data_IF_832163144572
#
_entry.id   IF_832163144572
#
_cell.length_a   1.000
_cell.length_b   1.000
_cell.length_c   1.000
_cell.angle_alpha   90.00
_cell.angle_beta   90.00
_cell.angle_gamma   90.00
#
_symmetry.space_group_name_H-M   'P 1'
#
loop_
_entity.id
_entity.type
_entity.pdbx_description
1 polymer ?
#
# COMPACT_ATOMS: atom_id res chain seq x y z
N UNK A 1 -6.41 21.83 -11.69
CA UNK A 1 -4.85 22.31 -12.88
C UNK A 1 -4.87 23.43 -12.41
N UNK A 2 -4.76 24.53 -12.59
CA UNK A 2 -4.66 26.04 -12.24
C UNK A 2 -4.21 26.39 -10.78
N UNK A 3 -4.84 25.67 -9.81
CA UNK A 3 -3.99 25.77 -8.45
C UNK A 3 -2.87 25.49 -8.28
N UNK A 4 -2.22 24.41 -9.10
CA UNK A 4 -0.94 23.98 -8.65
C UNK A 4 -0.12 25.00 -9.58
N UNK A 5 -0.47 25.59 -10.98
CA UNK A 5 0.37 26.55 -11.39
C UNK A 5 0.63 27.97 -10.67
N UNK A 6 -0.35 28.21 -9.63
CA UNK A 6 -0.29 29.07 -8.45
C UNK A 6 0.81 28.72 -6.97
N UNK A 7 0.81 27.26 -6.96
CA UNK A 7 1.97 26.95 -5.88
C UNK A 7 3.09 26.46 -6.06
N UNK A 8 3.24 26.41 -7.59
CA UNK A 8 4.68 25.79 -8.43
C UNK A 8 4.73 26.15 -9.67
N UNK A 9 4.29 27.26 -10.66
CA UNK A 9 4.77 26.89 -12.44
C UNK A 9 5.49 25.94 -13.04
N UNK A 10 6.84 25.30 -11.34
CA UNK A 10 7.99 24.75 -12.50
C UNK A 10 7.42 23.24 -12.58
N UNK A 11 6.77 22.62 -11.36
CA UNK A 11 5.64 21.47 -11.69
C UNK A 11 4.67 21.38 -12.21
N UNK A 12 4.08 22.52 -12.44
CA UNK A 12 3.02 22.61 -13.13
C UNK A 12 3.26 22.55 -14.73
N UNK A 13 4.16 23.23 -15.33
CA UNK A 13 4.72 22.93 -16.42
C UNK A 13 5.49 21.74 -16.82
N UNK A 14 5.88 20.97 -16.23
CA UNK A 14 6.53 19.58 -15.93
C UNK A 14 5.23 18.63 -16.25
N UNK A 15 4.59 19.19 -15.46
CA UNK A 15 3.02 17.84 -15.68
C UNK A 15 2.41 17.87 -16.43
N UNK A 16 2.57 19.34 -17.32
CA UNK A 16 1.66 19.48 -18.55
C UNK A 16 2.36 19.23 -19.90
N UNK A 17 3.49 18.70 -19.71
CA UNK A 17 4.38 18.13 -20.91
C UNK A 17 4.26 16.74 -20.86
N UNK A 18 3.84 15.69 -19.70
CA UNK A 18 2.98 14.16 -19.53
C UNK A 18 1.72 13.95 -19.82
N UNK A 19 1.91 13.09 -20.15
CA UNK A 19 0.25 13.27 -20.87
C UNK A 19 -0.28 12.66 -19.76
N UNK A 20 -1.26 13.60 -19.27
CA UNK A 20 -2.41 13.34 -17.79
C UNK A 20 -2.54 11.35 -17.31
N UNK A 21 -2.58 10.57 -17.86
CA UNK A 21 -2.70 9.14 -17.92
C UNK A 21 -1.60 8.79 -16.87
N UNK A 22 -0.87 9.31 -17.33
CA UNK A 22 0.74 8.72 -16.37
C UNK A 22 1.05 8.84 -14.81
N UNK A 23 0.43 10.47 -14.79
CA UNK A 23 0.52 11.35 -13.27
C UNK A 23 -0.73 11.53 -12.58
N UNK A 24 -2.28 11.35 -13.24
CA UNK A 24 -3.45 11.48 -12.74
C UNK A 24 -3.98 10.39 -12.71
N UNK A 25 -4.66 9.91 -11.45
CA UNK A 25 -5.14 8.55 -11.59
C UNK A 25 -6.43 8.35 -11.88
N UNK A 26 -7.38 9.87 -12.10
CA UNK A 26 -8.54 9.82 -13.00
C UNK A 26 -8.37 9.89 -14.48
N UNK A 27 -7.58 10.19 -14.88
CA UNK A 27 -6.77 9.67 -16.48
C UNK A 27 -6.37 8.49 -16.77
N UNK A 28 -5.32 7.52 -15.92
CA UNK A 28 -5.16 6.59 -16.01
C UNK A 28 -6.08 5.54 -17.04
N UNK A 29 -5.50 4.67 -18.12
CA UNK A 29 -6.33 3.73 -18.52
C UNK A 29 -6.91 2.57 -17.94
N UNK A 30 -5.54 2.47 -16.50
CA UNK A 30 -5.21 0.87 -16.04
C UNK A 30 -5.63 1.24 -14.99
N UNK A 31 -7.14 0.78 -14.08
CA UNK A 31 -7.23 0.91 -12.76
C UNK A 31 -6.07 0.91 -11.74
N UNK A 32 -5.65 1.67 -11.35
CA UNK A 32 -4.79 2.11 -10.18
C UNK A 32 -5.60 2.43 -8.94
N UNK A 33 -5.61 1.14 -8.03
CA UNK A 33 -5.85 1.42 -7.03
C UNK A 33 -5.21 2.30 -6.05
N UNK A 34 -5.61 2.62 -4.67
CA UNK A 34 -4.77 3.60 -4.00
C UNK A 34 -3.32 3.22 -3.71
N UNK A 35 -3.06 2.09 -4.36
CA UNK A 35 -1.68 1.22 -4.25
C UNK A 35 -0.67 2.35 -5.35
N UNK A 36 0.18 2.83 -4.77
CA UNK A 36 1.25 4.03 -4.95
C UNK A 36 2.09 2.97 -5.28
N UNK A 37 3.04 3.09 -6.30
CA UNK A 37 3.50 1.39 -6.97
C UNK A 37 5.00 1.04 -5.90
N UNK A 38 5.40 2.31 -5.23
CA UNK A 38 6.68 2.25 -4.23
C UNK A 38 5.84 1.37 -2.80
N UNK A 39 4.56 1.92 -2.30
CA UNK A 39 4.39 0.64 -1.24
C UNK A 39 4.57 -0.14 -0.91
N UNK A 40 3.71 -0.70 -2.47
CA UNK A 40 4.28 -2.55 -2.52
C UNK A 40 5.75 -2.92 -2.10
N UNK A 41 6.81 -2.67 -3.03
CA UNK A 41 8.26 -2.45 -3.34
C UNK A 41 8.32 -2.15 -1.52
N UNK A 42 8.58 -0.96 -1.12
CA UNK A 42 8.28 -0.66 0.44
C UNK A 42 8.15 -1.65 1.62
N UNK A 43 6.97 -1.74 1.43
CA UNK A 43 6.66 -2.84 2.05
C UNK A 43 7.34 -4.67 2.28
N UNK A 44 7.33 -5.39 0.75
CA UNK A 44 8.06 -6.18 0.40
C UNK A 44 10.08 -6.31 1.16
N UNK A 45 10.43 -5.16 0.85
CA UNK A 45 11.46 -4.56 0.91
C UNK A 45 12.05 -4.45 2.65
N UNK A 46 10.51 -4.20 3.63
CA UNK A 46 10.75 -4.46 4.97
C UNK A 46 10.85 -5.86 5.69
N UNK A 47 9.72 -6.23 4.72
CA UNK A 47 9.53 -7.50 5.66
C UNK A 47 11.06 -8.25 5.21
N UNK A 48 11.60 -8.68 3.76
CA UNK A 48 12.61 -8.53 3.31
C UNK A 48 14.19 -8.40 3.81
N UNK A 49 14.22 -7.58 5.20
CA UNK A 49 15.19 -6.74 5.51
C UNK A 49 15.97 -7.37 5.80
N UNK A 50 15.90 -8.66 6.63
CA UNK A 50 16.61 -9.38 7.06
C UNK A 50 17.28 -10.34 6.03
N UNK A 51 16.74 -10.75 5.47
CA UNK A 51 16.60 -11.97 4.56
C UNK A 51 17.36 -11.80 2.97
N UNK A 52 17.71 -10.07 3.07
CA UNK A 52 18.50 -9.60 2.19
C UNK A 52 20.03 -9.93 2.81
N UNK A 53 19.99 -10.12 3.86
CA UNK A 53 21.67 -9.97 4.38
C UNK A 53 22.43 -11.62 4.32
N UNK A 54 21.10 -12.66 3.99
CA UNK A 54 21.24 -13.90 3.75
C UNK A 54 21.97 -13.98 2.23
N UNK A 55 22.65 -15.76 2.37
CA UNK A 55 22.98 -16.45 0.98
C UNK A 55 21.50 -16.16 0.42
N UNK A 56 21.76 -16.35 -1.19
CA UNK A 56 20.56 -16.08 -2.05
C UNK A 56 19.59 -17.12 -1.45
N UNK A 57 20.41 -18.24 -1.68
CA UNK A 57 18.97 -19.94 -1.56
C UNK A 57 18.61 -19.52 -0.02
N UNK A 58 18.93 -19.31 0.72
CA UNK A 58 18.23 -18.51 2.05
C UNK A 58 17.13 -17.59 2.13
N UNK A 59 17.53 -16.93 1.18
CA UNK A 59 16.76 -15.28 1.02
C UNK A 59 15.76 -16.27 -0.21
N UNK A 60 15.77 -16.96 -1.24
CA UNK A 60 14.27 -17.30 -1.72
C UNK A 60 13.81 -18.34 -0.55
N UNK A 61 14.31 -19.23 0.43
CA UNK A 61 13.43 -20.05 0.93
C UNK A 61 12.72 -19.08 1.80
N UNK A 62 13.14 -17.80 2.66
CA UNK A 62 12.41 -17.42 3.66
C UNK A 62 11.06 -16.27 3.02
N UNK A 63 11.77 -15.94 1.30
CA UNK A 63 10.33 -15.45 0.43
C UNK A 63 9.04 -16.88 0.29
N UNK A 64 9.61 -18.01 -0.35
CA UNK A 64 8.92 -18.98 -0.58
C UNK A 64 7.92 -19.29 1.12
N UNK A 65 8.62 -19.36 2.31
CA UNK A 65 8.02 -19.46 3.73
C UNK A 65 6.78 -18.36 4.30
N UNK A 66 7.71 -17.11 3.47
CA UNK A 66 6.43 -15.77 3.65
C UNK A 66 5.08 -15.67 2.82
N UNK A 67 5.55 -15.97 1.87
CA UNK A 67 4.42 -16.65 0.67
C UNK A 67 3.47 -17.61 0.58
N UNK A 68 3.89 -18.60 1.50
CA UNK A 68 3.09 -19.89 2.12
C UNK A 68 2.03 -19.54 3.27
N UNK A 69 2.97 -18.83 4.32
CA UNK A 69 2.01 -18.47 5.48
C UNK A 69 0.96 -17.36 5.13
N UNK A 70 1.45 -16.23 3.84
CA UNK A 70 0.26 -15.27 3.54
C UNK A 70 -0.90 -15.80 3.09
N UNK A 71 -0.58 -17.37 2.22
CA UNK A 71 -1.54 -17.18 1.29
C UNK A 71 -2.57 -17.82 2.02
N UNK A 72 -2.41 -19.32 3.15
CA UNK A 72 -2.55 -19.64 3.85
C UNK A 72 -3.16 -19.05 4.90
N UNK A 73 -2.99 -17.64 5.85
CA UNK A 73 -3.68 -16.85 6.38
C UNK A 73 -4.64 -16.08 5.73
N UNK A 74 -4.81 -15.78 4.33
CA UNK A 74 -5.80 -14.79 3.84
C UNK A 74 -6.52 -15.67 3.37
N UNK A 75 -5.98 -16.99 2.69
CA UNK A 75 -7.54 -17.66 2.49
C UNK A 75 -7.95 -18.18 3.61
N UNK A 76 -7.87 -18.42 4.57
CA UNK A 76 -8.30 -18.83 6.27
C UNK A 76 -9.35 -17.99 6.46
N UNK A 77 -8.43 -16.75 6.37
CA UNK A 77 -9.31 -15.38 6.59
C UNK A 77 -10.80 -15.74 6.02
N UNK A 78 -10.71 -15.16 4.32
CA UNK A 78 -11.37 -15.73 3.68
C UNK A 78 -12.61 -16.96 3.76
N UNK A 79 -12.23 -17.73 4.01
CA UNK A 79 -13.17 -19.14 4.59
C UNK A 79 -13.69 -19.16 5.53
N UNK A 80 -13.40 -18.56 6.90
CA UNK A 80 -13.86 -18.21 8.32
C UNK A 80 -15.15 -16.48 7.86
N UNK A 81 -15.13 -15.59 6.83
CA UNK A 81 -15.85 -14.72 6.57
C UNK A 81 -17.35 -15.64 5.98
N UNK A 82 -18.60 -15.49 6.52
CA UNK A 82 -19.98 -15.51 5.94
C UNK A 82 -20.48 -14.35 5.05
N UNK A 83 -19.79 -13.40 4.87
CA UNK A 83 -20.36 -12.35 4.20
C UNK A 83 -20.02 -12.19 2.95
N UNK A 84 -20.69 -11.72 1.75
CA UNK A 84 -20.61 -11.16 0.22
C UNK A 84 -19.05 -10.47 0.07
N UNK A 85 -18.55 -9.44 1.08
CA UNK A 85 -17.87 -8.66 0.98
C UNK A 85 -16.59 -9.14 1.63
N UNK A 86 -15.40 -8.88 1.44
CA UNK A 86 -14.24 -8.42 1.52
C UNK A 86 -14.08 -7.79 2.75
N UNK A 87 -12.95 -8.06 4.18
CA UNK A 87 -13.15 -7.09 5.34
C UNK A 87 -12.72 -5.90 5.33
N UNK A 88 -11.85 -5.60 4.42
CA UNK A 88 -11.21 -4.39 4.06
C UNK A 88 -12.22 -3.50 3.05
N UNK A 89 -13.14 -4.08 2.42
CA UNK A 89 -14.36 -3.11 1.75
C UNK A 89 -15.43 -3.28 2.26
N UNK A 90 -15.43 -3.80 3.56
CA UNK A 90 -16.73 -3.58 4.79
C UNK A 90 -16.70 -2.75 5.64
N UNK A 91 -15.24 -2.54 5.91
CA UNK A 91 -14.55 -1.60 6.83
C UNK A 91 -15.05 -0.07 5.79
N UNK A 92 -14.29 -0.37 4.99
CA UNK A 92 -14.31 1.34 4.04
C UNK A 92 -15.90 1.27 3.85
N UNK A 93 -16.95 0.76 3.25
CA UNK A 93 -18.26 1.15 3.36
C UNK A 93 -18.45 1.46 4.87
N UNK A 94 -18.05 1.33 5.86
CA UNK A 94 -18.42 1.52 7.43
C UNK A 94 -18.70 2.84 7.58
N UNK A 95 -17.11 2.63 6.97
CA UNK A 95 -16.49 4.56 7.38
C UNK A 95 -17.39 5.71 6.52
N UNK A 96 -17.39 5.38 5.07
CA UNK A 96 -18.13 5.76 4.63
C UNK A 96 -19.51 6.29 4.69
N UNK A 97 -20.42 5.49 5.37
CA UNK A 97 -21.89 5.35 5.53
C UNK A 97 -22.36 6.42 6.18
N UNK A 98 -21.27 6.91 7.42
CA UNK A 98 -21.94 8.23 8.09
C UNK A 98 -21.80 9.79 7.57
N UNK A 99 -20.65 9.83 6.75
CA UNK A 99 -21.12 11.08 6.26
C UNK A 99 -22.41 11.20 5.42
N UNK A 100 -22.74 9.95 4.12
CA UNK A 100 -23.55 9.87 3.70
C UNK A 100 -24.77 10.47 4.11
N UNK A 101 -25.17 10.34 5.21
CA UNK A 101 -26.37 10.11 6.69
C UNK A 101 -26.46 11.81 6.56
N UNK A 102 -25.87 12.51 6.34
CA UNK A 102 -25.50 14.11 6.42
C UNK A 102 -26.36 14.98 4.96
N UNK A 103 -25.96 14.20 4.14
CA UNK A 103 -26.40 14.61 2.49
C UNK A 103 -27.91 14.80 2.14
N UNK A 104 -28.19 15.48 1.41
CA UNK A 104 -29.28 15.72 1.27
C UNK A 104 -29.78 15.47 -0.45
N UNK A 105 -30.77 14.27 -0.49
CA UNK A 105 -30.57 13.55 -1.90
C UNK A 105 -31.99 14.17 -2.95
N UNK A 106 -31.47 14.27 -3.78
CA UNK A 106 -32.70 15.00 -4.83
C UNK A 106 -32.74 14.00 -6.01
N UNK A 107 -33.67 13.16 -5.84
CA UNK A 107 -33.57 12.31 -7.46
C UNK A 107 -34.17 12.82 -8.65
N UNK A 108 -33.51 12.63 -9.99
CA UNK A 108 -33.39 12.90 -11.14
C UNK A 108 -34.35 12.32 -11.82
N UNK A 109 -34.02 10.92 -11.56
CA UNK A 109 -34.93 9.67 -12.51
C UNK A 109 -34.20 8.82 -11.47
N UNK A 110 -35.33 7.31 -11.46
CA UNK A 110 -35.37 5.73 -11.11
C UNK A 110 -33.79 5.49 -10.31
N UNK A 111 -32.73 5.57 -11.20
CA UNK A 111 -31.38 5.51 -10.35
C UNK A 111 -30.35 6.61 -10.56
N UNK A 112 -30.50 8.07 -10.80
CA UNK A 112 -30.09 9.44 -11.20
C UNK A 112 -30.60 10.16 -10.10
N UNK A 113 -29.22 10.83 -9.56
CA UNK A 113 -29.31 11.48 -8.15
C UNK A 113 -28.83 12.61 -8.18
N UNK A 114 -29.03 14.07 -7.67
CA UNK A 114 -28.07 15.09 -7.14
C UNK A 114 -28.14 14.83 -5.71
N UNK A 115 -26.98 15.04 -4.97
CA UNK A 115 -26.32 14.81 -3.69
C UNK A 115 -25.96 16.26 -3.39
N UNK A 116 -26.39 16.61 -2.58
CA UNK A 116 -26.06 18.16 -2.22
C UNK A 116 -24.98 17.59 -0.79
N UNK A 117 -23.79 17.94 -0.79
CA UNK A 117 -22.61 17.85 0.04
C UNK A 117 -21.90 19.66 0.02
N UNK A 118 -22.31 20.48 1.25
CA UNK A 118 -21.57 21.71 1.54
C UNK A 118 -22.42 22.73 0.75
N UNK A 119 -23.24 22.83 0.07
CA UNK A 119 -23.44 23.63 -1.05
C UNK A 119 -22.96 23.56 -2.31
N UNK A 120 -21.85 22.16 -2.56
CA UNK A 120 -22.03 21.98 -4.06
C UNK A 120 -22.46 20.34 -4.43
N UNK A 121 -22.92 20.65 -5.03
CA UNK A 121 -24.01 19.19 -5.99
C UNK A 121 -23.21 17.94 -6.94
N UNK A 122 -23.19 16.91 -6.66
CA UNK A 122 -23.11 15.99 -7.05
C UNK A 122 -24.02 15.07 -7.73
N UNK A 123 -23.89 14.78 -9.18
CA UNK A 123 -24.79 13.94 -9.63
C UNK A 123 -23.90 12.36 -9.86
N UNK A 124 -25.06 11.68 -9.30
CA UNK A 124 -24.48 10.21 -9.07
C UNK A 124 -25.62 10.10 -9.89
N UNK A 125 -24.96 8.66 -10.87
CA UNK A 125 -26.06 7.55 -11.74
C UNK A 125 -25.54 6.14 -11.31
N UNK A 126 -26.52 5.39 -10.17
CA UNK A 126 -26.19 4.46 -10.27
C UNK A 126 -26.75 3.42 -11.35
N UNK A 127 -26.58 3.32 -12.66
CA UNK A 127 -26.93 2.63 -13.77
C UNK A 127 -25.61 2.37 -13.97
N UNK A 128 -24.64 3.56 -14.02
CA UNK A 128 -23.23 3.38 -15.03
C UNK A 128 -22.63 3.48 -13.67
N UNK A 129 -22.43 3.24 -12.11
CA UNK A 129 -21.86 3.13 -11.25
C UNK A 129 -20.80 4.33 -11.12
N UNK A 130 -21.18 5.64 -11.82
CA UNK A 130 -20.19 7.06 -11.50
C UNK A 130 -21.03 8.25 -10.67
N UNK A 131 -20.32 8.59 -10.51
CA UNK A 131 -20.06 9.93 -9.70
C UNK A 131 -19.52 11.30 -9.95
N UNK A 132 -19.80 12.40 -9.98
CA UNK A 132 -19.14 13.88 -10.40
C UNK A 132 -17.84 13.52 -9.28
N UNK A 133 -17.65 13.00 -8.29
CA UNK A 133 -16.70 12.98 -6.75
C UNK A 133 -15.65 12.19 -7.93
N UNK A 134 -15.83 11.56 -8.55
CA UNK A 134 -14.94 10.08 -9.71
C UNK A 134 -14.62 9.02 -8.57
N UNK A 135 -14.98 8.80 -7.16
CA UNK A 135 -14.01 8.11 -6.44
C UNK A 135 -15.38 6.72 -7.09
N UNK A 136 -16.44 6.84 -7.47
CA UNK A 136 -17.26 5.46 -7.40
C UNK A 136 -16.96 4.85 -8.72
N UNK A 137 -16.65 5.92 -9.73
CA UNK A 137 -15.83 5.06 -10.86
C UNK A 137 -13.91 4.85 -10.64
N UNK A 138 -13.90 5.15 -9.82
CA UNK A 138 -12.28 4.88 -9.67
C UNK A 138 -11.98 3.80 -8.85
N UNK A 139 -12.63 3.57 -7.62
CA UNK A 139 -11.95 2.89 -6.61
C UNK A 139 -12.90 1.50 -6.84
N UNK A 140 -14.57 1.26 -8.00
CA UNK A 140 -14.88 0.41 -8.10
C UNK A 140 -15.88 -0.11 -6.65
N UNK A 141 -15.83 0.83 -5.41
CA UNK A 141 -17.25 1.20 -4.38
C UNK A 141 -17.11 1.95 -4.34
N UNK A 142 -18.60 2.50 -4.30
CA UNK A 142 -19.63 3.09 -3.63
C UNK A 142 -19.05 4.87 -2.58
N UNK A 143 -18.75 5.48 -3.40
CA UNK A 143 -18.48 6.45 -2.65
C UNK A 143 -19.50 7.23 -1.65
N UNK A 144 -19.18 8.07 -0.86
CA UNK A 144 -20.44 8.78 0.31
C UNK A 144 -21.45 9.49 -0.60
N UNK A 145 -21.53 9.80 -1.93
CA UNK A 145 -22.57 10.37 -2.22
C UNK A 145 -23.66 9.15 -3.10
N UNK A 146 -22.63 8.33 -3.82
CA UNK A 146 -23.31 6.84 -4.53
C UNK A 146 -24.07 6.47 -3.05
N UNK A 147 -23.13 5.87 -1.47
CA UNK A 147 -24.37 5.71 -0.64
C UNK A 147 -25.56 6.35 0.17
N UNK A 148 -25.17 7.59 -0.05
CA UNK A 148 -26.84 8.37 0.31
C UNK A 148 -28.03 8.00 -1.21
N UNK A 149 -27.29 7.82 -2.41
CA UNK A 149 -28.37 7.69 -3.05
C UNK A 149 -28.95 6.20 -3.07
N UNK A 150 -28.01 5.19 -2.84
CA UNK A 150 -28.36 3.96 -2.74
C UNK A 150 -29.73 3.25 -1.81
N UNK A 151 -29.33 4.64 -0.57
CA UNK A 151 -30.43 4.53 0.71
C UNK A 151 -31.36 4.97 0.27
N UNK A 152 -31.97 5.70 -0.56
CA UNK A 152 -33.40 6.42 -1.22
C UNK A 152 -33.79 5.00 -2.04
N UNK A 153 -32.89 4.55 -2.35
CA UNK A 153 -34.03 2.96 -3.28
C UNK A 153 -34.17 2.16 -2.66
N UNK A 154 -33.69 1.91 -1.16
CA UNK A 154 -33.68 0.84 -0.56
C UNK A 154 -33.15 -0.50 -0.85
N UNK A 155 -32.10 -0.51 -1.98
CA UNK A 155 -31.29 -1.38 -2.15
C UNK A 155 -29.97 -1.56 -1.45
N UNK A 156 -29.54 -2.81 -1.67
CA UNK A 156 -28.08 -3.38 -0.49
C UNK A 156 -27.26 -2.93 -1.56
N UNK A 157 -26.27 -2.08 -0.39
CA UNK A 157 -25.11 -1.36 -1.13
C UNK A 157 -24.11 -2.54 -1.65
N UNK A 158 -24.03 -3.95 -1.71
CA UNK A 158 -23.64 -4.83 -2.40
C UNK A 158 -23.83 -5.08 -3.84
N UNK A 159 -25.03 -4.52 -4.06
CA UNK A 159 -25.25 -4.55 -5.70
C UNK A 159 -24.35 -4.07 -6.19
N UNK A 160 -24.01 -2.58 -5.58
CA UNK A 160 -23.22 -1.80 -6.56
C UNK A 160 -21.33 -1.65 -6.29
N UNK A 161 -21.10 -2.39 -6.28
CA UNK A 161 -19.72 -2.66 -5.80
C UNK A 161 -18.78 -3.99 -7.13
N UNK A 162 -17.91 -3.67 -6.86
CA UNK A 162 -16.82 -4.36 -8.30
C UNK A 162 -16.87 -5.87 -7.07
N UNK A 163 -16.67 -7.26 -8.30
CA UNK A 163 -16.62 -8.26 -8.32
C UNK A 163 -15.09 -8.61 -7.22
N UNK A 164 -14.72 -7.99 -7.98
CA UNK A 164 -12.96 -8.02 -7.24
C UNK A 164 -13.21 -7.46 -5.81
N UNK A 165 -13.52 -7.01 -4.94
CA UNK A 165 -13.92 -6.76 -3.41
C UNK A 165 -15.10 -7.60 -2.65
N UNK A 166 -15.66 -8.75 -3.56
CA UNK A 166 -15.98 -10.12 -3.26
C UNK A 166 -15.32 -10.84 -2.46
N UNK A 167 -15.65 -12.14 -1.35
CA UNK A 167 -15.32 -13.02 -0.88
C UNK A 167 -15.00 -13.85 -2.03
N UNK A 168 -15.90 -14.09 -3.02
CA UNK A 168 -15.59 -15.73 -3.97
C UNK A 168 -13.91 -14.84 -4.27
N UNK A 169 -14.27 -13.64 -5.45
CA UNK A 169 -12.72 -13.36 -5.74
C UNK A 169 -11.77 -13.58 -4.76
N UNK A 170 -11.79 -13.50 -3.62
CA UNK A 170 -11.21 -13.53 -2.39
C UNK A 170 -9.96 -14.56 -2.50
N UNK A 171 -11.54 -15.67 -2.34
CA UNK A 171 -10.88 -17.09 -2.43
C UNK A 171 -10.29 -17.73 -3.26
N UNK A 172 -10.50 -17.54 -4.91
CA UNK A 172 -10.08 -17.58 -5.85
C UNK A 172 -8.74 -16.96 -5.96
N UNK A 173 -8.20 -15.86 -5.67
CA UNK A 173 -6.63 -15.18 -5.75
C UNK A 173 -6.12 -15.49 -4.40
N UNK A 174 -6.51 -16.95 -3.74
CA UNK A 174 -5.22 -17.10 -2.81
C UNK A 174 -5.73 -18.36 -2.38
N UNK A 175 -6.30 -19.36 -4.04
CA UNK A 175 -6.46 -20.68 -3.81
C UNK A 175 -5.51 -21.62 -4.03
N UNK A 176 -4.25 -20.68 -4.78
CA UNK A 176 -3.09 -21.35 -5.04
C UNK A 176 -2.23 -21.84 -3.86
N UNK A 177 -1.93 -22.86 -3.79
CA UNK A 177 -0.64 -23.70 -2.87
C UNK A 177 0.47 -23.09 -3.43
N UNK A 178 1.39 -22.65 -2.13
CA UNK A 178 2.73 -22.48 -2.17
C UNK A 178 3.44 -23.47 -1.62
N UNK A 179 4.26 -24.26 -2.31
CA UNK A 179 4.79 -25.36 -1.48
C UNK A 179 6.14 -25.09 -1.47
N UNK A 180 6.51 -25.59 -0.26
CA UNK A 180 8.66 -25.39 -0.37
C UNK A 180 9.08 -26.48 -1.02
N UNK A 181 10.70 -26.17 -1.51
CA UNK A 181 11.04 -26.69 -1.93
C UNK A 181 11.60 -27.58 -1.29
N UNK A 182 11.83 -29.54 -1.60
CA UNK A 182 11.80 -30.64 -0.70
C UNK A 182 13.77 -29.87 -0.31
N UNK A 183 14.01 -30.79 -0.01
CA UNK A 183 15.72 -31.13 0.50
C UNK A 183 16.52 -31.39 -0.96
N UNK A 184 17.48 -30.31 -1.26
CA UNK A 184 18.84 -30.48 -2.77
C UNK A 184 18.73 -31.95 -2.64
N UNK A 185 19.30 -32.80 -1.98
CA UNK A 185 19.36 -33.95 -1.70
C UNK A 185 19.26 -35.02 -2.62
N UNK A 186 17.31 -34.53 -2.67
CA UNK A 186 16.31 -35.25 -3.05
C UNK A 186 16.53 -35.06 -4.98
N UNK A 187 17.28 -33.75 -5.14
CA UNK A 187 16.72 -33.12 -6.49
C UNK A 187 17.12 -33.63 -7.59
N UNK A 188 16.34 -34.28 -8.34
CA UNK A 188 16.78 -34.91 -10.06
C UNK A 188 16.92 -33.42 -10.52
N UNK A 189 18.04 -33.09 -10.83
CA UNK A 189 18.53 -32.19 -11.72
C UNK A 189 19.13 -32.68 -13.34
N UNK A 190 18.33 -32.65 -14.56
CA UNK A 190 18.56 -32.39 -15.68
C UNK A 190 20.16 -32.26 -15.88
N UNK A 191 20.54 -33.11 -16.90
CA UNK A 191 22.01 -32.85 -17.64
C UNK A 191 22.32 -31.51 -18.03
N UNK A 192 20.59 -31.25 -19.11
CA UNK A 192 21.05 -30.01 -19.45
C UNK A 192 20.97 -28.81 -18.54
N UNK A 193 20.36 -28.69 -17.72
CA UNK A 193 20.66 -27.66 -16.78
C UNK A 193 21.74 -27.66 -16.04
N UNK A 194 22.61 -28.57 -15.71
CA UNK A 194 23.51 -28.70 -15.40
C UNK A 194 24.99 -27.87 -16.23
N UNK A 195 24.26 -28.22 -16.96
CA UNK A 195 25.50 -27.56 -18.47
C UNK A 195 25.46 -26.36 -18.68
N UNK A 196 23.78 -25.55 -18.35
CA UNK A 196 23.68 -24.21 -18.56
C UNK A 196 24.03 -23.07 -16.84
N UNK A 197 24.41 -24.44 -15.98
CA UNK A 197 24.88 -23.08 -14.53
C UNK A 197 26.46 -22.73 -14.85
N UNK A 198 26.34 -21.42 -15.35
CA UNK A 198 27.46 -20.56 -15.62
C UNK A 198 27.90 -19.96 -13.46
N UNK A 199 29.10 -19.52 -13.72
CA UNK A 199 29.20 -19.23 -12.36
C UNK A 199 28.99 -17.22 -12.70
N UNK A 200 28.50 -17.10 -11.63
CA UNK A 200 27.77 -15.49 -11.31
C UNK A 200 29.29 -14.74 -11.92
N UNK A 201 28.71 -13.72 -12.36
CA UNK A 201 29.36 -12.78 -12.70
C UNK A 201 30.43 -11.88 -12.26
N UNK A 202 31.81 -11.94 -12.67
CA UNK A 202 32.53 -11.63 -11.10
C UNK A 202 32.54 -9.72 -11.20
N UNK A 203 32.09 -9.95 -9.85
CA UNK A 203 31.72 -8.56 -9.43
C UNK A 203 32.55 -8.14 -8.38
N UNK A 204 32.92 -7.02 -8.89
CA UNK A 204 33.75 -6.00 -8.16
C UNK A 204 33.00 -5.67 -6.59
N UNK A 205 33.81 -5.58 -5.32
CA UNK A 205 32.63 -5.40 -4.10
C UNK A 205 33.53 -3.80 -4.29
N UNK A 206 32.21 -3.21 -3.97
CA UNK A 206 32.69 -1.76 -3.77
C UNK A 206 32.66 -1.53 -2.41
N UNK A 207 34.12 -0.83 -2.24
CA UNK A 207 34.65 -0.78 -0.70
C UNK A 207 34.12 0.44 -0.04
N UNK A 208 33.20 -0.51 1.07
CA UNK A 208 32.67 0.94 1.72
C UNK A 208 31.49 -0.19 2.86
N UNK A 209 30.56 0.67 3.91
CA UNK A 209 29.44 0.03 4.55
C UNK A 209 28.23 -0.18 3.40
N UNK A 210 28.06 -1.39 2.64
CA UNK A 210 26.88 -1.59 2.34
C UNK A 210 25.65 -0.87 3.05
N UNK A 211 24.76 0.28 2.36
CA UNK A 211 23.63 1.11 2.60
C UNK A 211 22.33 -0.21 2.96
N UNK A 212 22.04 -0.18 3.94
CA UNK A 212 21.20 -1.05 4.31
C UNK A 212 19.80 -0.45 4.37
N UNK A 213 19.46 0.64 4.21
CA UNK A 213 18.18 1.61 4.11
C UNK A 213 18.36 2.59 2.62
N UNK A 214 17.40 2.59 2.48
CA UNK A 214 17.14 3.62 0.97
C UNK A 214 17.55 4.93 1.36
N UNK A 215 17.94 5.61 0.06
CA UNK A 215 18.16 7.13 -0.12
C UNK A 215 16.30 7.89 0.60
N UNK A 216 16.59 8.31 1.11
CA UNK A 216 15.17 8.85 1.51
C UNK A 216 15.30 10.24 0.83
N UNK A 217 13.98 10.14 -0.34
CA UNK A 217 14.67 11.71 -1.04
C UNK A 217 14.15 13.13 -0.02
N UNK A 218 14.79 13.96 -0.41
CA UNK A 218 14.65 15.56 0.35
C UNK A 218 13.27 15.63 -0.12
N UNK A 219 12.35 15.42 -0.04
CA UNK A 219 11.06 15.51 -0.74
C UNK A 219 10.28 14.82 0.29
N UNK A 220 10.36 14.02 0.82
CA UNK A 220 9.79 12.74 2.14
C UNK A 220 9.93 13.24 3.66
N UNK A 221 8.83 13.52 4.49
CA UNK A 221 8.79 13.62 5.60
C UNK A 221 9.88 13.01 6.51
N UNK A 222 11.06 13.34 6.54
CA UNK A 222 12.09 12.72 7.87
C UNK A 222 11.08 12.84 9.21
N UNK A 223 11.00 11.71 9.76
CA UNK A 223 10.49 11.43 10.75
C UNK A 223 11.18 12.01 12.46
N UNK A 224 10.42 13.09 12.84
CA UNK A 224 11.01 13.56 13.91
C UNK A 224 12.02 12.96 15.32
N UNK A 225 13.16 12.74 15.02
CA UNK A 225 14.56 12.43 16.40
C UNK A 225 13.15 12.03 17.45
N UNK A 226 12.99 11.14 18.10
CA UNK A 226 12.43 10.89 19.64
C UNK A 226 14.00 10.75 20.29
N UNK A 227 13.75 11.22 21.29
CA UNK A 227 14.83 11.50 22.27
C UNK A 227 14.64 10.12 23.06
N UNK A 228 15.83 9.07 23.16
CA UNK A 228 15.68 8.08 24.34
C UNK A 228 15.89 8.47 25.62
N UNK A 229 16.31 9.53 26.09
CA UNK A 229 16.27 10.43 26.82
C UNK A 229 15.05 10.45 27.77
N UNK A 230 14.46 11.92 27.54
CA UNK A 230 13.14 12.77 27.78
C UNK A 230 12.30 11.84 27.11
N UNK A 231 12.14 10.71 26.04
CA UNK A 231 11.12 10.42 25.06
C UNK A 231 9.80 11.58 24.72
N UNK A 232 10.66 12.66 24.06
CA UNK A 232 10.14 13.96 23.76
C UNK A 232 10.11 13.95 22.03
N UNK A 233 9.76 13.92 21.05
CA UNK A 233 10.00 14.44 19.65
C UNK A 233 11.17 15.79 19.24
N UNK A 234 12.01 15.94 18.04
CA UNK A 234 12.76 16.92 17.89
C UNK A 234 14.05 16.74 17.65
N UNK A 235 14.66 16.28 18.82
CA UNK A 235 16.03 16.31 19.00
C UNK A 235 16.60 14.65 19.47
N UNK A 236 17.68 14.44 19.07
CA UNK A 236 17.95 12.84 19.88
C UNK A 236 18.56 13.23 20.92
N UNK A 237 19.07 12.10 21.54
CA UNK A 237 19.84 11.49 22.73
C UNK A 237 21.02 13.12 23.36
N UNK A 238 21.79 13.00 21.88
CA UNK A 238 22.82 13.68 22.44
C UNK A 238 22.84 15.39 22.29
N UNK A 239 21.86 15.67 21.74
CA UNK A 239 21.19 17.15 21.96
C UNK A 239 20.18 17.16 22.73
N UNK A 240 20.13 16.47 24.17
CA UNK A 240 18.71 16.68 24.57
C UNK A 240 19.28 17.42 25.53
N UNK A 241 17.95 18.18 25.89
CA UNK A 241 18.48 19.13 27.08
C UNK A 241 18.54 18.51 28.43
N UNK A 242 17.79 17.97 28.65
CA UNK A 242 17.12 16.71 29.56
C UNK A 242 18.82 15.73 30.00
N UNK A 243 19.48 16.09 29.23
CA UNK A 243 20.70 14.56 29.30
C UNK A 243 21.17 15.25 30.43
N UNK A 244 21.43 14.18 31.43
CA UNK A 244 21.96 14.11 32.96
C UNK A 244 24.00 14.73 32.21
N UNK A 245 24.23 15.51 32.50
CA UNK A 245 25.52 15.82 32.31
C UNK A 245 26.30 14.63 32.51
N UNK A 246 27.00 13.99 31.50
CA UNK A 246 27.62 12.73 31.52
C UNK A 246 29.36 13.24 32.08
N UNK A 247 29.41 12.98 33.39
CA UNK A 247 30.60 13.41 34.29
C UNK A 247 31.84 13.07 33.21
N UNK A 248 32.86 13.84 33.38
CA UNK A 248 34.02 13.90 32.55
C UNK A 248 34.85 12.74 32.37
N UNK A 249 34.46 11.86 33.60
CA UNK A 249 35.35 9.92 33.28
C UNK A 249 34.79 8.95 32.62
N UNK A 250 33.48 8.86 32.10
CA UNK A 250 32.38 8.07 31.32
C UNK A 250 32.99 7.84 30.05
N UNK A 251 33.58 8.32 29.70
CA UNK A 251 34.57 7.94 27.92
C UNK A 251 35.45 6.94 28.18
N UNK A 252 35.85 6.94 29.10
CA UNK A 252 37.08 6.04 29.20
C UNK A 252 37.26 4.44 29.33
N UNK A 253 36.21 3.91 28.87
CA UNK A 253 36.08 2.42 29.43
C UNK A 253 35.43 2.32 28.69
N UNK A 254 35.27 2.40 26.68
CA UNK A 254 35.07 0.96 26.18
C UNK A 254 36.73 0.31 25.85
N UNK A 255 37.05 -0.66 26.56
CA UNK A 255 37.80 -1.19 25.90
C UNK A 255 37.15 -2.57 24.47
N UNK A 256 37.74 -2.38 23.72
CA UNK A 256 37.72 -3.05 22.65
C UNK A 256 38.23 -4.74 22.79
N UNK A 257 37.78 -5.79 23.07
CA UNK A 257 38.01 -6.93 23.53
C UNK A 257 37.86 -7.56 21.85
N UNK A 258 39.06 -7.84 22.17
CA UNK A 258 40.06 -8.71 20.87
C UNK A 258 38.61 -9.75 20.24
#
# INVERSE_FOLDING_TARGET
MSQIAVVDKKTFNYLMEEPPGRWARSHCPRRRYDMLTTNIVESMNNVLRRARELPLLIMMDIIQEKLQSWFYERRTIAEGIFRELSNWAKATLEEKIKPAFTFRVLPIDRLKFNVKEGGMGFIDDLDKRTCDCSEFQLDEIPCEHAIAAIETIYQKKSAFYSAYYSRDIWLKTYEGQVNSVGDSTTWVTPHTTKSEITKPPDAKVMLGRRQKNRHVSCTEFKKEPRCSCCKRYGHNRTNCTNSAVVHAYARKYRKKND
#
